data_IF_807301482558
#
_entry.id   IF_807301482558
#
_cell.length_a   1.000
_cell.length_b   1.000
_cell.length_c   1.000
_cell.angle_alpha   90.00
_cell.angle_beta   90.00
_cell.angle_gamma   90.00
#
_symmetry.space_group_name_H-M   'P 1'
#
loop_
_entity.id
_entity.type
_entity.pdbx_description
1 polymer ?
#
# COMPACT_ATOMS: atom_id res chain seq x y z
N UNK A 1 -31.60 -21.34 -24.37
CA UNK A 1 -31.23 -20.59 -23.21
C UNK A 1 -30.57 -19.41 -24.04
N UNK A 2 -30.94 -18.18 -22.86
CA UNK A 2 -30.39 -16.78 -23.58
C UNK A 2 -29.45 -16.74 -23.23
N UNK A 3 -28.41 -16.23 -24.12
CA UNK A 3 -27.39 -15.62 -23.53
C UNK A 3 -27.27 -13.84 -23.27
N UNK A 4 -27.68 -13.59 -22.10
CA UNK A 4 -27.54 -12.73 -21.49
C UNK A 4 -25.70 -12.39 -21.64
N UNK A 5 -26.29 -11.11 -22.80
CA UNK A 5 -24.85 -9.98 -23.13
C UNK A 5 -24.34 -9.28 -21.67
N UNK A 6 -23.51 -10.21 -21.12
CA UNK A 6 -23.46 -9.19 -19.90
C UNK A 6 -22.31 -8.09 -20.10
N UNK A 7 -22.79 -6.78 -19.71
CA UNK A 7 -21.78 -6.12 -20.13
C UNK A 7 -19.93 -5.98 -19.50
N UNK A 8 -19.28 -6.40 -20.36
CA UNK A 8 -17.74 -6.55 -19.80
C UNK A 8 -16.76 -6.39 -18.89
N UNK A 9 -17.71 -5.00 -18.38
CA UNK A 9 -16.98 -3.83 -17.05
C UNK A 9 -17.63 -4.58 -15.94
N UNK A 10 -18.35 -5.24 -15.79
CA UNK A 10 -18.94 -5.98 -14.42
C UNK A 10 -18.06 -6.85 -13.99
N UNK A 11 -17.75 -7.46 -13.24
CA UNK A 11 -16.81 -8.56 -12.53
C UNK A 11 -18.24 -9.46 -12.55
N UNK A 12 -18.16 -10.72 -12.98
CA UNK A 12 -19.25 -11.91 -12.42
C UNK A 12 -18.56 -11.93 -10.91
N UNK A 13 -19.78 -12.30 -10.38
CA UNK A 13 -19.83 -13.11 -8.94
C UNK A 13 -19.04 -14.20 -8.99
N UNK A 14 -19.17 -14.94 -10.45
CA UNK A 14 -18.08 -16.33 -10.57
C UNK A 14 -17.27 -16.25 -11.12
N UNK A 15 -16.18 -16.34 -11.39
CA UNK A 15 -15.12 -15.87 -12.71
C UNK A 15 -15.03 -16.76 -13.33
N UNK A 16 -14.88 -16.84 -14.37
CA UNK A 16 -15.00 -18.15 -15.51
C UNK A 16 -13.44 -17.94 -16.68
N UNK A 17 -13.34 -16.70 -16.50
CA UNK A 17 -11.72 -16.72 -17.13
C UNK A 17 -11.07 -15.90 -16.48
N UNK A 18 -9.85 -15.94 -16.94
CA UNK A 18 -8.45 -15.41 -16.47
C UNK A 18 -8.87 -13.34 -16.63
N UNK A 19 -9.18 -12.65 -17.64
CA UNK A 19 -9.88 -11.41 -17.16
C UNK A 19 -10.96 -11.12 -16.43
N UNK A 20 -11.70 -12.29 -16.02
CA UNK A 20 -12.83 -12.01 -14.81
C UNK A 20 -12.35 -11.71 -13.53
N UNK A 21 -10.95 -13.16 -12.99
CA UNK A 21 -10.44 -13.03 -12.46
C UNK A 21 -9.52 -11.48 -12.22
N UNK A 22 -9.21 -10.46 -13.03
CA UNK A 22 -8.49 -9.45 -13.12
C UNK A 22 -9.86 -8.36 -12.20
N UNK A 23 -11.01 -8.42 -13.36
CA UNK A 23 -12.30 -7.67 -12.67
C UNK A 23 -12.56 -7.87 -11.84
N UNK A 24 -12.77 -8.75 -10.84
CA UNK A 24 -12.94 -9.17 -9.33
C UNK A 24 -12.08 -8.76 -8.74
N UNK A 25 -10.94 -8.66 -8.53
CA UNK A 25 -9.50 -7.93 -8.09
C UNK A 25 -9.39 -6.96 -8.36
N UNK A 26 -9.73 -6.08 -9.24
CA UNK A 26 -10.14 -4.40 -9.28
C UNK A 26 -11.04 -4.34 -8.18
N UNK A 27 -12.19 -4.95 -8.62
CA UNK A 27 -13.54 -4.27 -7.69
C UNK A 27 -13.26 -4.84 -6.52
N UNK A 28 -12.21 -5.80 -5.60
CA UNK A 28 -12.12 -5.70 -4.47
C UNK A 28 -11.33 -4.76 -4.06
N UNK A 29 -9.99 -3.96 -5.00
CA UNK A 29 -9.54 -3.06 -4.60
C UNK A 29 -9.89 -2.41 -4.15
N UNK A 30 -11.42 -1.59 -5.49
CA UNK A 30 -11.99 -0.69 -5.39
C UNK A 30 -12.68 -0.12 -4.10
N UNK A 31 -13.49 -1.97 -3.26
CA UNK A 31 -13.76 -2.18 -2.46
C UNK A 31 -13.09 -1.55 -1.18
N UNK A 32 -11.91 -1.99 -1.29
CA UNK A 32 -11.01 -1.04 -0.05
C UNK A 32 -10.77 0.42 0.39
N UNK A 33 -11.60 1.63 -0.78
CA UNK A 33 -11.61 2.32 -0.64
C UNK A 33 -13.00 2.67 0.40
N UNK A 34 -13.79 2.02 0.46
CA UNK A 34 -15.01 2.12 1.03
C UNK A 34 -14.59 1.36 2.31
N UNK A 35 -13.58 0.09 2.23
CA UNK A 35 -13.51 -0.27 3.41
C UNK A 35 -12.55 0.48 4.43
N UNK A 36 -12.35 1.41 4.18
CA UNK A 36 -11.25 3.04 4.44
C UNK A 36 -11.82 3.73 5.72
N UNK A 37 -13.21 3.73 5.27
CA UNK A 37 -14.48 4.60 5.80
C UNK A 37 -14.80 4.01 6.66
N UNK A 38 -15.43 2.64 7.09
CA UNK A 38 -16.06 1.91 7.75
C UNK A 38 -14.53 1.83 8.75
N UNK A 39 -12.96 1.79 8.52
CA UNK A 39 -12.56 1.83 9.52
C UNK A 39 -12.58 3.02 10.19
N UNK A 40 -12.97 3.92 9.70
CA UNK A 40 -13.20 5.05 10.55
C UNK A 40 -14.12 4.75 12.19
N UNK A 41 -14.90 4.14 11.68
CA UNK A 41 -16.04 3.67 12.76
C UNK A 41 -15.41 2.28 13.66
N UNK A 42 -14.51 1.33 12.66
CA UNK A 42 -14.46 0.46 13.30
C UNK A 42 -12.68 -0.18 13.39
N UNK A 43 -11.86 -0.20 14.11
CA UNK A 43 -10.05 0.03 14.01
C UNK A 43 -9.95 -1.54 13.61
N UNK A 44 -9.12 -1.70 12.37
CA UNK A 44 -8.60 -2.90 12.50
C UNK A 44 -8.08 -3.38 13.74
N UNK A 45 -8.30 -4.92 13.89
CA UNK A 45 -7.93 -5.78 15.45
C UNK A 45 -6.49 -6.45 15.39
N UNK A 46 -5.33 -5.48 15.35
CA UNK A 46 -3.95 -5.68 14.99
C UNK A 46 -2.94 -4.39 16.08
N UNK A 47 -1.96 -4.65 16.44
CA UNK A 47 -1.06 -4.21 17.13
C UNK A 47 -1.95 -3.85 18.88
N UNK A 48 -1.78 -2.43 18.68
CA UNK A 48 -1.85 -1.75 19.80
C UNK A 48 -4.33 -1.99 20.16
N UNK A 49 -4.89 -2.37 19.27
CA UNK A 49 -5.62 -2.58 19.06
C UNK A 49 -6.48 -4.18 18.82
N UNK A 50 -5.44 -4.73 19.18
CA UNK A 50 -6.02 -6.45 19.41
C UNK A 50 -6.65 -6.96 20.07
N UNK A 51 -7.56 -7.65 19.74
CA UNK A 51 -8.22 -8.48 21.05
C UNK A 51 -7.67 -9.24 21.84
N UNK A 52 -8.04 -8.44 23.02
CA UNK A 52 -7.09 -9.41 24.37
C UNK A 52 -7.68 -10.56 25.06
N UNK A 53 -9.38 -11.05 24.75
CA UNK A 53 -9.54 -12.17 24.94
C UNK A 53 -10.34 -12.59 23.84
N UNK A 54 -9.91 -13.37 23.31
CA UNK A 54 -9.82 -13.86 21.59
C UNK A 54 -11.16 -15.14 21.69
N UNK A 55 -12.26 -14.85 21.24
CA UNK A 55 -12.98 -16.58 20.85
C UNK A 55 -13.16 -17.00 18.92
N UNK A 56 -13.41 -17.90 19.20
CA UNK A 56 -13.23 -18.46 17.66
C UNK A 56 -11.99 -18.68 16.83
N UNK A 57 -11.74 -18.11 15.39
CA UNK A 57 -10.89 -18.00 14.75
C UNK A 57 -9.47 -16.79 14.87
N UNK A 58 -10.40 -16.36 16.23
CA UNK A 58 -8.97 -15.34 16.80
C UNK A 58 -7.70 -15.70 17.69
N UNK A 59 -9.01 -17.43 17.89
CA UNK A 59 -7.34 -17.65 19.17
C UNK A 59 -6.25 -18.73 18.57
N UNK A 60 -5.93 -18.36 17.82
CA UNK A 60 -5.23 -19.27 16.51
C UNK A 60 -3.93 -17.78 16.18
N UNK A 61 -2.66 -17.56 17.44
CA UNK A 61 -1.77 -16.61 17.43
C UNK A 61 -0.23 -17.09 16.43
N UNK A 62 -0.04 -16.47 15.86
CA UNK A 62 1.28 -16.58 15.17
C UNK A 62 2.28 -15.72 15.94
N UNK A 63 3.47 -15.98 15.76
CA UNK A 63 4.43 -15.06 16.16
C UNK A 63 4.60 -13.93 14.75
N UNK A 64 4.72 -12.48 15.21
CA UNK A 64 4.25 -11.64 15.00
C UNK A 64 5.22 -11.17 14.08
N UNK A 65 6.55 -11.53 13.54
CA UNK A 65 7.87 -11.48 13.12
C UNK A 65 7.36 -12.42 11.93
N UNK A 66 7.17 -13.97 12.22
CA UNK A 66 6.60 -14.85 10.79
C UNK A 66 5.33 -14.15 10.10
N UNK A 67 4.24 -14.11 10.83
CA UNK A 67 2.72 -13.60 10.35
C UNK A 67 3.17 -12.25 9.45
N UNK A 68 4.12 -11.33 9.66
CA UNK A 68 4.53 -10.06 8.92
C UNK A 68 4.78 -10.85 7.24
N UNK A 69 6.37 -11.61 7.63
CA UNK A 69 6.76 -12.30 6.54
C UNK A 69 5.38 -13.04 5.77
N UNK A 70 4.82 -13.47 6.22
CA UNK A 70 3.87 -14.30 5.39
C UNK A 70 2.61 -13.71 4.86
N UNK A 71 2.39 -12.47 5.42
CA UNK A 71 1.61 -11.63 4.75
C UNK A 71 2.29 -10.87 3.69
N UNK A 72 3.36 -10.66 4.03
CA UNK A 72 4.19 -9.55 2.68
C UNK A 72 4.30 -10.54 1.58
N UNK A 73 5.11 -11.21 1.40
CA UNK A 73 5.79 -11.92 1.25
C UNK A 73 5.42 -12.05 -0.42
N UNK A 74 3.82 -12.39 -0.33
CA UNK A 74 3.15 -12.47 -1.61
C UNK A 74 2.94 -11.27 -3.12
N UNK A 75 2.95 -10.37 -2.46
CA UNK A 75 3.03 -9.13 -2.97
C UNK A 75 3.44 -9.03 -4.56
N UNK A 76 5.58 -9.37 -3.94
CA UNK A 76 6.88 -9.13 -5.34
C UNK A 76 6.60 -10.71 -5.89
N UNK A 77 6.29 -11.67 -5.01
CA UNK A 77 5.88 -13.05 -5.59
C UNK A 77 4.93 -12.92 -6.91
N UNK A 78 3.67 -12.45 -6.46
CA UNK A 78 2.66 -12.72 -7.47
C UNK A 78 2.58 -11.77 -8.80
N UNK A 79 3.70 -10.42 -8.16
CA UNK A 79 3.87 -9.29 -9.21
C UNK A 79 4.98 -9.69 -10.25
N UNK A 80 6.06 -10.32 -9.50
CA UNK A 80 7.26 -11.06 -10.63
C UNK A 80 6.35 -11.94 -11.52
N UNK A 81 5.71 -13.25 -11.41
CA UNK A 81 4.71 -14.16 -11.54
C UNK A 81 4.26 -13.96 -12.98
N UNK A 82 3.17 -12.46 -12.34
CA UNK A 82 2.63 -11.71 -13.32
C UNK A 82 3.17 -11.12 -14.81
N UNK A 83 4.23 -10.79 -14.14
CA UNK A 83 5.07 -9.82 -15.21
C UNK A 83 6.09 -10.69 -16.09
N UNK A 84 6.43 -12.05 -15.31
CA UNK A 84 7.20 -13.03 -16.62
C UNK A 84 6.11 -13.78 -17.13
N UNK A 85 4.74 -13.56 -17.15
CA UNK A 85 3.71 -14.36 -17.92
C UNK A 85 3.49 -14.01 -18.81
N UNK A 86 3.84 -14.68 -20.00
CA UNK A 86 3.16 -14.63 -21.32
C UNK A 86 1.29 -13.66 -21.70
N UNK A 87 1.36 -13.25 -23.15
CA UNK A 87 -0.04 -12.96 -23.20
C UNK A 87 -0.74 -12.16 -22.40
N UNK A 88 -1.97 -11.42 -23.10
CA UNK A 88 -2.89 -11.02 -22.53
C UNK A 88 -3.74 -11.49 -21.65
N UNK A 89 -4.72 -11.15 -20.67
CA UNK A 89 -5.41 -12.11 -20.05
C UNK A 89 -6.34 -12.58 -20.66
N UNK A 90 -7.20 -13.81 -21.45
CA UNK A 90 -7.73 -14.43 -22.10
C UNK A 90 -9.01 -13.83 -21.39
N UNK A 91 -10.38 -13.63 -22.25
CA UNK A 91 -11.83 -13.37 -22.17
C UNK A 91 -12.51 -14.49 -22.71
N UNK A 92 -11.87 -15.84 -22.68
CA UNK A 92 -12.10 -16.62 -23.73
C UNK A 92 -11.58 -18.02 -22.85
N UNK A 93 -12.40 -19.12 -22.84
CA UNK A 93 -11.74 -20.39 -22.69
C UNK A 93 -11.29 -20.80 -20.73
N UNK A 94 -10.92 -21.93 -20.61
CA UNK A 94 -11.15 -22.05 -18.75
C UNK A 94 -10.61 -21.26 -18.15
N UNK A 95 -11.08 -20.93 -17.01
CA UNK A 95 -9.89 -21.00 -15.74
C UNK A 95 -9.68 -21.60 -15.34
N UNK A 96 -7.91 -21.32 -15.46
CA UNK A 96 -7.32 -22.41 -14.76
C UNK A 96 -6.15 -21.56 -14.23
N UNK A 97 -5.02 -22.13 -13.25
CA UNK A 97 -3.97 -21.61 -12.88
C UNK A 97 -3.14 -21.58 -14.30
N UNK A 98 -2.53 -22.35 -15.11
CA UNK A 98 -1.89 -21.60 -16.52
C UNK A 98 -2.33 -20.54 -17.15
N UNK A 99 -3.65 -20.55 -17.35
CA UNK A 99 -4.42 -19.47 -18.09
C UNK A 99 -4.17 -18.13 -17.31
N UNK A 100 -4.09 -18.11 -16.09
CA UNK A 100 -3.79 -17.10 -15.25
C UNK A 100 -2.47 -15.98 -15.67
N UNK A 101 -1.57 -17.39 -15.15
CA UNK A 101 0.61 -17.63 -15.35
C UNK A 101 0.71 -18.06 -16.42
N UNK A 102 0.70 -17.98 -17.93
CA UNK A 102 0.51 -18.80 -18.74
C UNK A 102 2.72 -18.02 -19.59
N UNK A 103 2.58 -20.02 -19.09
CA UNK A 103 4.30 -19.99 -19.85
C UNK A 103 5.39 -18.72 -18.78
N UNK A 104 5.06 -18.73 -17.48
CA UNK A 104 6.58 -17.91 -17.20
C UNK A 104 7.17 -18.48 -17.39
N UNK A 105 8.63 -17.01 -17.36
CA UNK A 105 9.67 -17.08 -17.78
C UNK A 105 10.37 -15.81 -17.88
N UNK A 106 11.71 -15.86 -17.00
CA UNK A 106 12.41 -14.87 -16.72
C UNK A 106 12.88 -14.02 -18.22
N UNK A 107 12.85 -14.69 -19.21
CA UNK A 107 12.96 -14.25 -20.70
C UNK A 107 11.67 -13.42 -21.14
N UNK A 108 10.60 -13.64 -20.58
CA UNK A 108 9.47 -12.97 -20.86
C UNK A 108 9.09 -11.25 -19.84
N UNK A 109 10.07 -11.52 -18.72
CA UNK A 109 10.16 -10.35 -17.83
C UNK A 109 11.22 -9.09 -18.47
N UNK A 110 12.41 -9.71 -18.91
CA UNK A 110 13.49 -9.31 -19.64
C UNK A 110 13.06 -8.35 -21.40
N UNK A 111 11.64 -9.17 -21.62
CA UNK A 111 11.20 -8.77 -22.72
C UNK A 111 9.88 -7.48 -22.66
N UNK A 112 9.98 -7.28 -21.73
CA UNK A 112 9.04 -6.33 -21.12
C UNK A 112 9.89 -4.68 -21.88
N UNK A 113 9.53 -3.44 -21.61
CA UNK A 113 10.07 -2.36 -22.11
C UNK A 113 10.35 -1.88 -20.71
N UNK A 114 11.75 -1.48 -20.80
CA UNK A 114 13.11 -0.84 -19.76
C UNK A 114 12.28 -0.20 -18.96
N UNK A 115 11.36 0.56 -18.86
CA UNK A 115 10.47 1.73 -17.89
C UNK A 115 9.63 0.71 -17.24
N UNK A 116 9.04 -0.27 -17.62
CA UNK A 116 7.70 -0.96 -16.73
C UNK A 116 9.10 -2.03 -16.40
N UNK A 117 10.33 -2.26 -16.31
CA UNK A 117 11.05 -3.19 -15.74
C UNK A 117 11.42 -2.81 -14.80
N UNK A 118 12.04 -1.42 -14.63
CA UNK A 118 12.30 -0.35 -13.86
C UNK A 118 11.61 -0.38 -12.61
N UNK A 119 9.84 0.01 -13.11
CA UNK A 119 8.76 0.11 -11.71
C UNK A 119 8.81 -1.31 -11.39
N UNK A 120 8.58 -2.56 -11.98
CA UNK A 120 8.34 -3.62 -11.67
C UNK A 120 9.51 -4.00 -10.56
N UNK A 121 10.97 -3.99 -10.97
CA UNK A 121 12.19 -3.92 -10.06
C UNK A 121 11.94 -3.16 -8.61
N UNK A 122 11.44 -1.66 -8.58
CA UNK A 122 11.45 -0.86 -7.62
C UNK A 122 10.65 -1.36 -6.50
N UNK A 123 9.45 -1.55 -7.03
CA UNK A 123 7.92 -2.60 -6.34
C UNK A 123 8.88 -3.92 -5.77
N UNK A 124 9.64 -4.70 -6.28
CA UNK A 124 10.06 -5.97 -5.83
C UNK A 124 11.27 -5.57 -4.57
N UNK A 125 12.21 -4.29 -4.74
CA UNK A 125 12.88 -3.63 -3.58
C UNK A 125 12.57 -3.42 -2.53
N UNK A 126 10.81 -2.64 -2.64
CA UNK A 126 10.54 -2.33 -1.56
C UNK A 126 9.75 -3.58 -0.60
N UNK A 127 9.11 -4.44 -1.72
CA UNK A 127 8.44 -5.60 -0.73
C UNK A 127 9.91 -6.73 0.00
N UNK A 128 10.69 -6.70 -0.47
CA UNK A 128 12.14 -7.35 -0.60
C UNK A 128 12.54 -6.78 0.99
N UNK A 129 12.72 -5.19 1.25
CA UNK A 129 12.41 -4.72 2.29
C UNK A 129 11.55 -5.10 3.41
N UNK A 130 10.32 -4.51 3.03
CA UNK A 130 9.01 -5.28 3.70
C UNK A 130 8.55 -6.54 4.33
N UNK A 131 8.82 -7.79 3.24
CA UNK A 131 8.22 -8.72 3.71
C UNK A 131 9.80 -9.61 4.01
N UNK A 132 10.79 -9.26 3.58
CA UNK A 132 11.95 -10.21 4.63
C UNK A 132 12.89 -9.28 5.53
N UNK A 133 13.37 -8.21 5.04
CA UNK A 133 14.26 -7.43 5.35
C UNK A 133 13.99 -7.03 7.32
N UNK A 134 12.82 -6.82 6.51
CA UNK A 134 12.38 -5.78 7.83
C UNK A 134 11.88 -6.92 9.72
N UNK A 135 11.33 -7.74 8.14
CA UNK A 135 10.57 -8.54 9.55
C UNK A 135 11.91 -9.57 10.69
N UNK A 136 12.86 -9.67 9.84
CA UNK A 136 14.40 -10.43 10.00
C UNK A 136 14.96 -9.35 10.96
N UNK A 137 15.11 -8.24 10.97
CA UNK A 137 15.69 -7.30 11.68
C UNK A 137 14.94 -6.63 12.58
N UNK A 138 13.48 -6.51 12.65
CA UNK A 138 13.10 -5.99 13.31
C UNK A 138 13.02 -6.83 14.83
N UNK A 139 12.95 -6.08 15.94
CA UNK A 139 12.86 -6.85 17.32
C UNK A 139 11.09 -7.21 17.31
N UNK A 140 10.74 -8.27 18.08
CA UNK A 140 9.95 -9.26 18.55
C UNK A 140 8.77 -8.41 18.44
N UNK A 141 8.01 -8.50 17.47
CA UNK A 141 6.74 -8.40 17.33
C UNK A 141 6.07 -9.13 18.57
N UNK A 142 4.92 -8.01 18.84
CA UNK A 142 3.67 -8.62 19.79
C UNK A 142 2.85 -9.56 18.44
N UNK A 143 2.93 -11.00 19.03
CA UNK A 143 1.72 -11.88 18.71
C UNK A 143 0.38 -11.33 17.88
N UNK A 144 0.28 -12.02 17.02
CA UNK A 144 -0.57 -11.68 15.60
C UNK A 144 -1.78 -12.69 15.94
N UNK A 145 -3.04 -12.67 15.26
CA UNK A 145 -4.47 -13.74 15.60
C UNK A 145 -4.02 -14.15 14.03
N UNK A 146 -4.15 -15.28 13.85
CA UNK A 146 -3.59 -15.90 11.93
C UNK A 146 -4.89 -15.11 10.77
N UNK A 147 -5.74 -14.56 11.25
CA UNK A 147 -6.76 -14.17 10.56
C UNK A 147 -6.18 -13.00 9.50
N UNK A 148 -5.77 -11.99 10.61
CA UNK A 148 -4.76 -10.49 10.05
C UNK A 148 -4.41 -10.97 8.75
N UNK A 149 -2.80 -11.77 9.40
CA UNK A 149 -1.72 -11.98 8.16
C UNK A 149 -2.78 -13.21 6.75
N UNK A 150 -3.90 -13.62 6.98
CA UNK A 150 -4.61 -14.18 5.90
C UNK A 150 -4.84 -13.04 5.52
N UNK A 151 -5.90 -12.52 6.04
CA UNK A 151 -6.39 -11.18 4.94
C UNK A 151 -6.00 -10.39 4.00
N UNK A 152 -4.32 -9.97 4.95
CA UNK A 152 -3.31 -9.07 4.26
C UNK A 152 -2.58 -9.80 3.05
N UNK A 153 -2.37 -11.15 3.13
CA UNK A 153 -1.93 -11.92 2.49
C UNK A 153 -3.06 -11.75 1.26
N UNK A 154 -4.47 -11.78 1.05
CA UNK A 154 -5.36 -11.75 0.04
C UNK A 154 -5.09 -10.61 -0.74
N UNK A 155 -5.13 -9.22 -0.28
CA UNK A 155 -4.61 -8.18 -0.19
C UNK A 155 -3.37 -7.75 -1.05
N UNK A 156 -2.60 -8.41 -0.48
CA UNK A 156 -1.00 -8.49 -1.28
C UNK A 156 -0.92 -8.96 -2.59
N UNK A 157 -1.98 -10.88 -2.49
CA UNK A 157 -1.88 -11.30 -3.70
C UNK A 157 -2.89 -10.22 -4.87
N UNK A 158 -3.72 -9.37 -4.78
CA UNK A 158 -4.76 -8.95 -5.36
C UNK A 158 -3.81 -7.89 -5.77
N UNK A 159 -2.98 -7.25 -4.93
CA UNK A 159 -2.58 -5.87 -5.36
C UNK A 159 -1.41 -6.72 -6.39
N UNK A 160 -0.34 -7.51 -5.89
CA UNK A 160 0.64 -8.07 -6.62
C UNK A 160 -0.25 -8.40 -7.76
N UNK A 161 -1.26 -9.38 -8.35
CA UNK A 161 -1.80 -9.75 -9.02
C UNK A 161 -2.13 -8.62 -10.10
N UNK A 162 -3.08 -7.48 -9.74
CA UNK A 162 -3.27 -6.59 -10.44
C UNK A 162 -1.97 -5.67 -11.08
N UNK A 163 -1.12 -4.94 -10.33
CA UNK A 163 -0.12 -4.24 -10.30
C UNK A 163 0.99 -5.52 -11.46
N UNK A 164 1.05 -6.41 -11.33
CA UNK A 164 1.61 -6.91 -12.62
C UNK A 164 1.24 -7.08 -13.52
N UNK A 165 -0.23 -7.62 -13.93
CA UNK A 165 -0.76 -7.97 -14.99
C UNK A 165 -0.44 -6.30 -15.99
N UNK A 166 -0.97 -5.47 -15.17
CA UNK A 166 -0.68 -4.21 -15.51
C UNK A 166 0.39 -3.64 -16.09
N UNK A 167 1.40 -4.04 -15.44
CA UNK A 167 3.11 -3.25 -15.80
C UNK A 167 3.73 -4.40 -16.77
N UNK A 168 3.02 -5.53 -17.43
CA UNK A 168 3.41 -5.97 -18.00
C UNK A 168 2.32 -6.27 -19.44
N UNK A 169 1.23 -5.48 -19.24
CA UNK A 169 0.30 -5.14 -21.18
C UNK A 169 -0.03 -6.04 -20.83
N UNK A 170 -0.71 -6.76 -19.75
CA UNK A 170 -1.65 -7.89 -19.78
C UNK A 170 -3.28 -8.04 -18.87
N UNK A 171 -3.45 -6.71 -18.90
CA UNK A 171 -4.53 -5.94 -18.32
C UNK A 171 -5.76 -6.22 -19.44
N UNK A 172 -6.95 -6.61 -19.35
CA UNK A 172 -7.54 -6.58 -20.88
C UNK A 172 -7.88 -4.94 -21.21
N UNK A 173 -7.94 -4.83 -21.70
CA UNK A 173 -7.74 -2.94 -22.84
C UNK A 173 -9.65 -2.49 -22.52
N UNK A 174 -10.30 -3.21 -22.79
CA UNK A 174 -11.63 -2.60 -22.37
C UNK A 174 -11.67 -1.71 -20.95
N UNK A 175 -10.71 -2.18 -20.07
CA UNK A 175 -10.71 -1.80 -18.81
C UNK A 175 -10.40 0.19 -18.77
N UNK A 176 -9.95 0.44 -19.99
CA UNK A 176 -9.84 2.09 -19.86
C UNK A 176 -10.39 2.48 -21.42
N UNK A 177 -11.79 1.58 -21.84
CA UNK A 177 -12.30 1.50 -22.77
C UNK A 177 -13.00 3.31 -22.84
N UNK A 178 -13.29 4.53 -23.71
CA UNK A 178 -14.28 5.73 -22.91
C UNK A 178 -15.35 5.47 -23.33
N UNK A 179 -16.14 4.27 -23.56
CA UNK A 179 -17.33 4.11 -24.01
C UNK A 179 -17.81 3.63 -22.38
N UNK A 180 -17.44 4.05 -21.06
CA UNK A 180 -17.66 4.10 -19.71
C UNK A 180 -17.68 5.37 -19.25
N UNK A 181 -18.24 6.40 -19.92
CA UNK A 181 -18.61 7.32 -19.07
C UNK A 181 -19.95 7.31 -19.79
N UNK A 182 -20.69 6.22 -19.34
CA UNK A 182 -22.26 6.56 -19.01
C UNK A 182 -22.54 7.43 -17.99
N UNK A 183 -23.12 8.09 -18.37
CA UNK A 183 -23.96 9.43 -17.41
C UNK A 183 -25.13 8.33 -16.97
N UNK A 184 -25.19 8.26 -15.56
CA UNK A 184 -26.67 7.87 -15.09
C UNK A 184 -28.10 7.86 -16.30
N UNK A 185 -27.93 7.02 -16.72
CA UNK A 185 -29.29 6.53 -17.90
C UNK A 185 -29.27 4.99 -18.02
N UNK A 186 -28.94 4.49 -16.87
CA UNK A 186 -29.39 3.12 -16.26
C UNK A 186 -30.32 2.87 -15.51
N UNK A 187 -31.02 4.45 -15.25
CA UNK A 187 -32.39 4.09 -14.83
C UNK A 187 -33.53 4.13 -15.68
N UNK A 188 -33.46 3.92 -17.28
CA UNK A 188 -34.19 4.06 -18.11
C UNK A 188 -34.39 2.86 -19.00
N UNK A 189 -33.85 1.99 -18.60
CA UNK A 189 -33.71 0.24 -20.04
C UNK A 189 -34.97 -0.38 -19.37
N UNK A 190 -36.21 0.41 -19.75
CA UNK A 190 -37.54 -0.29 -19.97
C UNK A 190 -38.01 -0.66 -21.87
N UNK A 191 -37.20 0.40 -22.27
CA UNK A 191 -37.32 1.35 -23.86
C UNK A 191 -36.99 1.60 -24.91
N UNK A 192 -35.70 0.15 -25.18
CA UNK A 192 -34.74 0.24 -26.24
C UNK A 192 -34.70 -1.13 -26.75
N UNK A 193 -35.79 -1.86 -26.34
CA UNK A 193 -36.23 -2.92 -27.24
C UNK A 193 -36.51 -2.15 -28.42
N UNK A 194 -36.08 -2.91 -30.00
CA UNK A 194 -36.87 -2.37 -31.24
C UNK A 194 -35.21 -1.33 -31.66
N UNK A 195 -33.85 -1.54 -32.05
CA UNK A 195 -33.99 -1.40 -33.48
C UNK A 195 -32.46 -2.09 -34.01
N UNK A 196 -32.66 -2.72 -34.64
CA UNK A 196 -31.82 -4.08 -35.45
C UNK A 196 -30.54 -3.30 -36.38
N UNK A 197 -29.54 -3.98 -35.96
CA UNK A 197 -28.23 -4.26 -37.22
C UNK A 197 -26.50 -4.02 -37.09
N UNK A 198 -26.38 -5.51 -37.60
CA UNK A 198 -24.32 -4.73 -38.06
C UNK A 198 -23.86 -6.19 -37.48
N UNK A 199 -23.85 -6.65 -38.50
CA UNK A 199 -22.53 -7.81 -38.24
C UNK A 199 -21.03 -7.20 -37.96
N UNK A 200 -20.00 -8.08 -37.25
CA UNK A 200 -19.17 -8.14 -37.95
C UNK A 200 -17.91 -9.50 -37.12
N UNK A 201 -17.41 -10.12 -37.69
CA UNK A 201 -16.48 -11.30 -37.12
C UNK A 201 -15.40 -10.89 -36.58
N UNK A 202 -14.49 -11.00 -35.55
CA UNK A 202 -12.79 -10.67 -35.59
C UNK A 202 -12.02 -12.04 -35.38
N UNK A 203 -10.86 -12.43 -35.83
CA UNK A 203 -10.19 -13.26 -35.46
C UNK A 203 -9.06 -12.99 -34.43
N UNK A 204 -9.13 -13.78 -33.66
CA UNK A 204 -8.16 -14.08 -32.29
C UNK A 204 -6.70 -14.26 -33.27
N UNK A 205 -5.56 -13.66 -33.31
CA UNK A 205 -4.61 -13.71 -33.98
C UNK A 205 -3.79 -13.62 -32.03
N UNK A 206 -2.56 -14.62 -31.91
CA UNK A 206 -1.85 -14.56 -30.97
C UNK A 206 -0.70 -13.95 -31.49
N UNK A 207 -0.69 -12.45 -30.98
CA UNK A 207 1.13 -11.21 -31.69
C UNK A 207 2.09 -11.97 -30.27
N UNK A 208 2.80 -12.86 -30.85
CA UNK A 208 4.10 -13.08 -30.56
C UNK A 208 4.98 -11.42 -30.32
N UNK A 209 5.62 -11.22 -29.57
CA UNK A 209 5.70 -9.72 -28.92
C UNK A 209 7.22 -9.78 -29.60
N UNK A 210 7.33 -8.55 -30.97
CA UNK A 210 8.67 -8.19 -31.75
C UNK A 210 8.50 -6.96 -31.30
N UNK A 211 9.69 -5.87 -30.92
CA UNK A 211 9.72 -4.80 -30.17
C UNK A 211 10.05 -3.69 -31.25
N UNK A 212 8.55 -3.36 -31.23
CA UNK A 212 8.62 -1.67 -32.46
C UNK A 212 7.97 -0.48 -31.48
N UNK A 213 8.40 0.67 -31.60
CA UNK A 213 7.84 1.85 -30.88
C UNK A 213 6.46 1.89 -30.95
N UNK A 214 6.16 2.09 -29.51
CA UNK A 214 4.31 1.78 -29.53
C UNK A 214 3.73 2.90 -29.90
N UNK A 215 2.94 2.70 -30.50
CA UNK A 215 1.73 3.86 -30.88
C UNK A 215 0.81 4.21 -30.22
N UNK A 216 0.21 5.28 -30.12
CA UNK A 216 -1.12 5.38 -28.81
C UNK A 216 -2.22 4.75 -28.91
N UNK A 217 -2.04 4.06 -29.65
CA UNK A 217 -3.15 2.98 -30.13
C UNK A 217 -2.36 1.65 -29.91
N UNK A 218 -1.64 1.23 -29.78
CA UNK A 218 -0.87 0.01 -28.67
C UNK A 218 -0.64 0.49 -27.07
N UNK A 219 -1.18 1.26 -27.10
CA UNK A 219 -1.05 1.59 -25.16
C UNK A 219 -2.46 1.54 -25.11
N UNK A 220 -3.09 2.04 -26.21
CA UNK A 220 -4.51 1.67 -25.63
C UNK A 220 -5.07 -0.22 -25.87
N UNK A 221 -4.81 -0.87 -26.98
CA UNK A 221 -4.77 -1.96 -26.81
C UNK A 221 -3.81 -3.02 -26.06
N UNK A 222 -2.96 -2.41 -25.58
CA UNK A 222 -2.49 -2.90 -23.99
C UNK A 222 -1.74 -2.31 -23.14
N UNK A 223 -2.65 -1.82 -22.04
CA UNK A 223 -2.80 -0.61 -21.24
C UNK A 223 -1.75 -1.06 -19.80
N UNK A 224 -1.09 0.18 -19.47
CA UNK A 224 -0.05 -0.54 -18.94
C UNK A 224 1.35 -0.61 -19.58
N UNK A 225 1.43 -0.77 -20.48
CA UNK A 225 2.94 -0.59 -21.53
C UNK A 225 2.96 0.95 -21.37
N UNK A 226 4.50 0.83 -20.76
CA UNK A 226 5.16 1.94 -21.22
C UNK A 226 6.33 2.34 -22.97
N UNK A 227 6.13 2.97 -23.77
CA UNK A 227 7.15 3.31 -24.74
C UNK A 227 8.08 3.71 -24.19
N UNK A 228 9.68 3.10 -24.53
CA UNK A 228 10.86 3.71 -24.28
C UNK A 228 10.95 5.48 -24.36
N UNK A 229 10.36 5.84 -25.12
CA UNK A 229 10.03 7.49 -24.56
C UNK A 229 9.90 7.96 -23.27
N UNK A 230 9.55 6.96 -22.45
CA UNK A 230 8.66 7.36 -21.53
C UNK A 230 10.31 7.74 -20.36
N UNK A 231 11.54 7.12 -20.88
CA UNK A 231 12.69 7.60 -20.25
C UNK A 231 13.41 8.84 -20.22
N UNK A 232 12.46 9.65 -21.84
CA UNK A 232 12.90 10.96 -21.71
C UNK A 232 11.94 11.87 -21.02
N UNK A 233 11.38 11.32 -20.49
CA UNK A 233 10.22 12.15 -19.92
C UNK A 233 10.88 12.45 -18.11
N UNK A 234 10.90 14.23 -17.93
CA UNK A 234 11.52 14.57 -16.61
C UNK A 234 10.27 13.72 -15.44
N UNK A 235 9.00 13.49 -15.85
CA UNK A 235 7.64 13.08 -14.91
C UNK A 235 8.18 11.70 -14.41
N UNK A 236 8.81 10.84 -15.46
CA UNK A 236 9.13 9.31 -15.24
C UNK A 236 10.23 9.50 -13.91
N UNK A 237 11.10 10.30 -14.34
CA UNK A 237 12.13 9.92 -12.93
C UNK A 237 11.68 11.08 -11.74
N UNK A 238 11.42 12.12 -12.30
CA UNK A 238 10.84 13.30 -10.63
C UNK A 238 9.87 12.11 -10.32
N UNK A 239 9.38 11.14 -10.66
CA UNK A 239 8.74 9.87 -9.89
C UNK A 239 9.06 8.80 -8.96
N UNK A 240 10.05 8.28 -10.10
CA UNK A 240 10.95 7.59 -9.52
C UNK A 240 12.05 7.46 -8.44
N UNK A 241 12.31 8.98 -8.60
CA UNK A 241 13.48 9.44 -7.01
C UNK A 241 12.38 9.40 -6.31
N UNK A 242 11.08 10.12 -6.33
CA UNK A 242 10.66 10.60 -5.58
C UNK A 242 9.75 9.03 -4.61
N UNK A 243 9.79 8.50 -5.57
CA UNK A 243 9.48 7.11 -4.64
C UNK A 243 10.82 6.63 -3.92
N UNK A 244 11.99 6.27 -4.50
CA UNK A 244 13.18 6.32 -3.58
C UNK A 244 13.05 6.84 -2.67
N UNK A 245 13.24 8.31 -2.40
CA UNK A 245 13.21 9.06 -1.80
C UNK A 245 12.21 8.43 -0.58
N UNK A 246 10.80 8.22 -0.98
CA UNK A 246 9.73 7.86 0.26
C UNK A 246 10.34 6.60 0.88
N UNK A 247 10.52 5.75 0.02
CA UNK A 247 11.12 4.35 0.40
C UNK A 247 12.11 4.61 1.42
N UNK A 248 13.27 5.28 1.05
CA UNK A 248 13.96 5.76 2.25
C UNK A 248 14.00 6.30 3.30
N UNK A 249 12.84 7.31 3.32
CA UNK A 249 12.21 7.69 4.35
C UNK A 249 10.73 6.62 5.27
N UNK A 250 10.35 6.02 5.08
CA UNK A 250 9.71 5.12 5.30
C UNK A 250 10.33 3.94 5.74
N UNK A 251 11.83 3.62 5.56
CA UNK A 251 13.03 2.58 6.39
C UNK A 251 13.43 3.20 7.10
N UNK A 252 13.66 5.01 7.06
CA UNK A 252 14.41 5.60 8.68
C UNK A 252 13.46 5.74 9.58
N UNK A 253 12.26 6.16 9.44
CA UNK A 253 11.30 6.27 10.38
C UNK A 253 10.78 4.85 11.08
N UNK A 254 10.67 3.74 10.25
CA UNK A 254 10.74 1.89 10.51
C UNK A 254 11.57 2.43 11.93
N UNK A 255 13.17 2.30 11.13
CA UNK A 255 14.24 1.53 12.52
C UNK A 255 14.39 2.50 13.57
N UNK A 256 13.51 4.11 13.82
CA UNK A 256 13.69 4.92 15.07
C UNK A 256 12.57 4.07 15.72
N UNK A 257 11.41 3.39 14.93
CA UNK A 257 10.19 2.55 15.86
C UNK A 257 11.34 1.58 16.47
N UNK A 258 11.79 0.80 15.66
CA UNK A 258 12.46 -0.77 15.58
C UNK A 258 13.59 -0.15 17.13
N UNK A 259 13.91 0.76 17.27
CA UNK A 259 15.06 1.34 17.87
C UNK A 259 14.28 1.47 19.50
N UNK A 260 12.62 2.11 19.33
CA UNK A 260 12.63 1.98 20.44
C UNK A 260 11.90 1.11 21.70
N UNK A 261 12.44 -0.44 20.52
CA UNK A 261 11.40 -1.73 21.47
C UNK A 261 13.06 -2.31 21.69
N UNK A 262 14.23 -2.32 20.86
CA UNK A 262 15.16 -2.55 21.74
C UNK A 262 15.68 -2.42 22.58
N UNK A 263 16.02 -3.37 23.70
CA UNK A 263 16.85 -3.07 24.93
C UNK A 263 17.90 -2.05 25.14
N UNK A 264 17.94 -0.43 25.55
CA UNK A 264 19.05 0.37 25.41
C UNK A 264 20.55 -0.49 25.42
N UNK A 265 21.27 -1.05 24.58
CA UNK A 265 22.67 -0.98 24.79
C UNK A 265 23.23 -0.47 26.20
N UNK A 266 23.56 -0.87 26.94
CA UNK A 266 24.44 -0.26 28.22
C UNK A 266 25.45 -0.04 27.79
N UNK A 267 25.53 1.38 27.79
CA UNK A 267 26.59 2.40 27.69
C UNK A 267 26.83 2.63 26.14
N UNK A 268 25.92 2.79 25.13
CA UNK A 268 25.86 3.76 24.28
C UNK A 268 25.01 5.05 24.45
N UNK A 269 25.67 5.98 24.59
CA UNK A 269 25.00 7.32 24.76
C UNK A 269 23.57 7.31 23.43
N UNK A 270 22.50 7.81 23.65
CA UNK A 270 22.01 8.16 22.81
C UNK A 270 22.27 8.57 21.86
N UNK A 271 22.33 7.73 20.40
CA UNK A 271 22.84 8.96 19.14
C UNK A 271 21.56 9.14 18.86
N UNK A 272 21.37 10.70 19.35
CA UNK A 272 20.67 12.08 19.38
C UNK A 272 21.05 13.11 20.26
N UNK A 273 22.05 13.42 20.71
CA UNK A 273 22.27 14.37 21.84
C UNK A 273 23.19 15.75 20.88
N UNK A 274 24.20 15.05 20.10
CA UNK A 274 25.15 15.26 19.06
C UNK A 274 24.85 16.56 18.33
N UNK A 275 23.68 17.34 18.18
CA UNK A 275 23.96 18.22 17.35
C UNK A 275 23.40 20.31 18.08
N UNK A 276 23.56 19.83 19.34
CA UNK A 276 23.12 20.84 20.37
C UNK A 276 24.22 21.54 21.55
N UNK A 277 25.37 20.95 21.15
CA UNK A 277 26.45 20.77 22.27
C UNK A 277 27.92 21.62 21.36
N UNK A 278 27.52 22.56 20.60
CA UNK A 278 28.44 23.38 20.13
C UNK A 278 28.75 24.86 20.54
N UNK A 279 27.58 25.28 21.42
CA UNK A 279 27.78 26.34 21.83
C UNK A 279 27.79 26.69 23.20
N UNK A 280 29.21 27.07 23.99
CA UNK A 280 29.44 27.08 25.56
C UNK A 280 30.30 25.50 25.59
N UNK A 281 31.72 26.14 25.96
CA UNK A 281 32.35 24.92 26.24
C UNK A 281 32.57 25.32 27.56
N UNK A 282 31.52 24.29 28.39
CA UNK A 282 32.73 23.87 29.96
C UNK A 282 31.45 22.39 29.74
N UNK A 283 32.40 21.68 30.46
CA UNK A 283 32.31 20.29 31.07
C UNK A 283 31.38 20.32 32.29
N UNK A 284 30.37 19.54 31.98
CA UNK A 284 29.90 19.52 33.62
C UNK A 284 30.41 18.51 34.81
N UNK A 285 30.48 18.90 36.09
CA UNK A 285 31.08 18.11 36.98
C UNK A 285 30.74 16.68 37.43
N UNK A 286 31.52 15.52 37.29
CA UNK A 286 31.40 14.09 37.89
C UNK A 286 31.88 13.79 39.57
N UNK A 287 30.39 14.08 39.80
CA UNK A 287 30.34 13.65 41.19
C UNK A 287 29.86 12.08 41.52
N UNK A 288 31.30 11.91 41.64
CA UNK A 288 31.60 10.18 42.66
C UNK A 288 30.95 10.61 43.39
N UNK A 289 30.08 9.54 44.14
CA UNK A 289 30.14 8.85 45.43
C UNK A 289 29.89 7.47 44.99
N UNK A 290 30.49 6.63 45.68
CA UNK A 290 30.40 5.20 45.87
C UNK A 290 29.52 4.48 46.58
N UNK A 291 28.74 3.78 47.48
CA UNK A 291 28.91 2.64 48.10
C UNK A 291 28.34 1.19 47.41
N UNK A 292 29.47 0.09 47.41
CA UNK A 292 28.91 -1.37 47.18
C UNK A 292 28.48 -2.11 48.30
N UNK A 293 27.79 -2.80 48.37
CA UNK A 293 27.08 -4.08 48.81
C UNK A 293 26.01 -4.43 48.26
N UNK A 294 25.35 -5.71 48.19
CA UNK A 294 26.04 -7.10 48.17
C UNK A 294 24.47 -7.77 48.13
N UNK A 295 25.10 -9.05 47.86
CA UNK A 295 23.73 -9.91 47.62
C UNK A 295 23.01 -10.76 46.56
N UNK A 296 23.49 -12.16 46.06
CA UNK A 296 22.70 -12.67 45.08
C UNK A 296 21.73 -13.01 45.70
N UNK A 297 19.60 -13.00 45.47
CA UNK A 297 18.76 -13.48 45.46
C UNK A 297 17.99 -13.34 44.44
N UNK A 298 17.60 -14.43 44.11
CA UNK A 298 16.44 -15.13 43.32
C UNK A 298 15.53 -14.62 43.64
N UNK A 299 14.72 -13.52 43.04
CA UNK A 299 13.00 -12.93 42.92
C UNK A 299 12.26 -13.36 41.98
N UNK A 300 11.50 -14.15 41.52
CA UNK A 300 10.36 -13.72 40.96
C UNK A 300 9.59 -13.08 41.41
N UNK A 301 9.79 -11.25 40.92
CA UNK A 301 8.97 -10.29 40.94
C UNK A 301 7.59 -10.34 39.84
N UNK A 302 6.96 -11.19 40.28
CA UNK A 302 5.21 -10.86 39.81
C UNK A 302 4.34 -9.32 40.07
N UNK A 303 4.77 -8.65 39.41
CA UNK A 303 4.19 -7.10 39.21
C UNK A 303 2.49 -7.52 39.03
N UNK A 304 2.03 -6.84 40.67
CA UNK A 304 0.59 -6.88 40.56
C UNK A 304 -0.33 -6.02 39.70
N UNK A 305 -1.67 -5.95 39.38
CA UNK A 305 -2.68 -5.30 38.96
C UNK A 305 -3.05 -4.82 40.16
N UNK A 306 -3.50 -3.16 39.79
CA UNK A 306 -4.34 -2.95 40.47
C UNK A 306 -5.91 -2.87 40.08
N UNK A 307 -6.80 -2.48 41.12
CA UNK A 307 -8.37 -3.42 41.05
C UNK A 307 -9.04 -2.25 40.01
N UNK A 308 -8.51 -1.45 38.76
CA UNK A 308 -9.01 -1.00 38.06
C UNK A 308 -8.48 -0.91 36.84
N UNK A 309 -7.68 -1.44 36.21
CA UNK A 309 -7.13 -2.14 35.15
C UNK A 309 -6.29 -0.60 34.67
N UNK A 310 -5.48 0.50 35.20
CA UNK A 310 -4.86 1.32 35.10
C UNK A 310 -3.73 0.98 34.94
N UNK A 311 -2.96 1.57 33.78
CA UNK A 311 -1.20 1.45 33.61
C UNK A 311 -0.44 1.53 34.17
N UNK A 312 0.42 0.80 35.26
CA UNK A 312 1.83 1.14 36.50
C UNK A 312 2.53 1.89 35.67
N UNK A 313 3.15 2.77 36.25
CA UNK A 313 4.22 3.55 35.94
C UNK A 313 5.26 3.20 36.79
N UNK A 314 6.38 2.40 36.22
CA UNK A 314 7.50 2.48 36.71
C UNK A 314 8.45 3.69 36.52
N UNK A 315 8.80 4.65 37.55
CA UNK A 315 9.54 5.86 38.18
C UNK A 315 10.76 5.62 37.90
N UNK A 316 11.69 6.31 36.66
CA UNK A 316 12.75 5.87 36.08
C UNK A 316 12.92 6.35 34.57
N UNK A 317 11.86 6.20 33.73
CA UNK A 317 11.85 6.16 32.55
C UNK A 317 10.94 7.11 31.91
N UNK A 318 11.50 8.71 31.88
CA UNK A 318 10.57 9.75 31.73
C UNK A 318 9.40 9.57 30.82
N UNK A 319 9.80 9.25 29.73
CA UNK A 319 9.13 8.88 28.49
C UNK A 319 8.58 7.62 27.97
N UNK A 320 8.08 6.45 28.97
CA UNK A 320 7.95 4.92 29.25
C UNK A 320 6.34 5.10 29.76
N UNK A 321 5.42 4.32 29.02
CA UNK A 321 4.18 3.61 29.95
C UNK A 321 4.16 2.06 28.92
N UNK A 322 3.77 1.52 30.48
CA UNK A 322 4.09 -0.19 30.09
C UNK A 322 2.46 -0.30 30.37
N UNK A 323 1.73 -1.22 29.40
CA UNK A 323 0.19 -1.81 29.24
C UNK A 323 0.58 -2.88 29.06
N UNK A 324 0.80 -4.02 30.13
CA UNK A 324 0.04 -5.15 29.97
C UNK A 324 1.77 -5.94 30.23
N UNK A 325 2.33 -6.83 28.96
CA UNK A 325 3.82 -6.71 29.00
C UNK A 325 4.39 -6.04 27.70
N UNK A 326 3.58 -5.18 27.71
CA UNK A 326 4.05 -4.08 26.42
C UNK A 326 4.85 -3.01 26.62
N UNK A 327 6.05 -2.51 26.42
CA UNK A 327 6.28 -0.64 26.74
C UNK A 327 6.43 -0.05 25.77
N UNK A 328 5.48 1.00 25.71
CA UNK A 328 5.57 2.21 24.83
C UNK A 328 6.40 3.39 25.19
N UNK A 329 7.26 3.70 23.98
CA UNK A 329 7.58 5.12 24.20
C UNK A 329 7.46 6.22 23.17
N UNK A 330 7.19 7.50 23.52
CA UNK A 330 7.20 8.36 22.03
C UNK A 330 8.31 8.40 21.45
N UNK A 331 8.39 8.43 19.96
CA UNK A 331 9.02 8.41 18.98
C UNK A 331 9.41 9.97 19.06
N UNK A 332 10.66 10.07 18.69
CA UNK A 332 11.64 11.64 18.30
C UNK A 332 12.52 11.51 17.27
N UNK A 333 12.07 11.90 16.44
CA UNK A 333 13.47 12.76 15.56
C UNK A 333 12.70 12.72 13.78
N UNK A 334 13.61 13.20 12.67
CA UNK A 334 12.90 13.35 11.49
C UNK A 334 11.93 14.12 11.85
N UNK A 335 10.60 13.07 10.84
CA UNK A 335 9.21 13.80 10.78
C UNK A 335 8.33 13.71 12.14
N UNK A 336 8.87 12.76 12.64
CA UNK A 336 8.19 12.36 14.12
C UNK A 336 7.96 14.02 15.11
N UNK A 337 9.11 14.75 14.45
CA UNK A 337 9.11 16.02 15.37
C UNK A 337 7.69 16.71 15.00
N UNK A 338 6.72 16.55 14.17
CA UNK A 338 5.94 17.19 13.24
C UNK A 338 4.19 16.55 13.39
N UNK A 339 5.05 15.21 12.92
CA UNK A 339 3.84 13.60 12.99
C UNK A 339 3.55 12.48 13.49
N UNK A 340 2.32 12.16 13.61
CA UNK A 340 2.88 10.72 14.70
C UNK A 340 3.36 9.63 13.75
N UNK A 341 2.62 9.87 12.59
CA UNK A 341 3.08 8.38 11.43
C UNK A 341 3.34 8.60 10.39
N UNK A 342 5.22 9.56 10.69
CA UNK A 342 5.59 10.00 9.30
C UNK A 342 6.30 8.61 8.59
N UNK A 343 6.35 7.04 8.99
CA UNK A 343 6.52 6.17 7.84
C UNK A 343 5.25 5.80 7.24
N UNK A 344 3.91 5.93 7.75
CA UNK A 344 2.67 6.01 6.68
C UNK A 344 2.59 7.12 5.61
N UNK A 345 3.35 8.10 5.59
CA UNK A 345 2.63 9.42 5.11
C UNK A 345 4.46 9.58 4.16
N UNK A 346 5.55 8.50 4.56
CA UNK A 346 6.53 8.12 3.25
C UNK A 346 5.95 7.31 2.64
N UNK A 347 5.50 6.50 3.22
CA UNK A 347 4.60 5.30 2.12
C UNK A 347 3.67 5.53 1.66
N UNK A 348 2.75 6.72 1.49
CA UNK A 348 2.06 7.29 1.29
C UNK A 348 2.79 8.17 -0.01
N UNK A 349 3.92 9.05 0.21
CA UNK A 349 4.96 9.98 -0.84
C UNK A 349 5.49 8.67 -2.21
N UNK A 350 5.88 7.64 -1.58
CA UNK A 350 6.14 6.50 -2.26
C UNK A 350 5.67 6.15 -3.30
N UNK A 351 4.02 5.43 -2.81
CA UNK A 351 3.19 5.35 -4.26
C UNK A 351 3.00 6.10 -5.13
N UNK A 352 2.47 7.56 -4.23
CA UNK A 352 1.92 8.36 -5.19
C UNK A 352 3.10 9.06 -6.39
N UNK A 353 4.57 8.87 -6.26
CA UNK A 353 5.45 9.15 -6.96
C UNK A 353 5.70 8.02 -7.73
N UNK A 354 5.81 6.60 -7.27
CA UNK A 354 5.75 5.49 -7.91
C UNK A 354 4.52 5.31 -9.41
N UNK A 355 3.39 6.16 -9.18
CA UNK A 355 1.74 6.63 -9.76
C UNK A 355 2.14 7.34 -10.59
N UNK A 356 2.69 8.23 -10.58
CA UNK A 356 3.00 9.36 -11.40
C UNK A 356 4.94 8.73 -12.75
N UNK A 357 5.65 8.05 -11.87
CA UNK A 357 6.16 7.74 -12.75
C UNK A 357 5.53 6.66 -14.16
N UNK A 358 4.48 5.55 -13.49
CA UNK A 358 3.64 4.89 -14.13
C UNK A 358 2.30 5.66 -15.32
N UNK A 359 2.49 6.87 -15.22
CA UNK A 359 1.04 7.18 -15.54
C UNK A 359 1.57 8.56 -16.48
N UNK A 360 2.93 8.51 -17.00
CA UNK A 360 3.63 9.36 -17.97
C UNK A 360 2.88 10.15 -19.03
N UNK A 361 2.19 8.62 -19.65
CA UNK A 361 1.72 8.94 -20.93
C UNK A 361 -0.40 9.21 -20.71
N UNK A 362 -0.47 9.26 -19.30
CA UNK A 362 -1.73 8.99 -19.15
C UNK A 362 -3.11 10.36 -19.72
N UNK A 363 -2.45 11.50 -20.00
CA UNK A 363 -2.85 12.57 -21.29
C UNK A 363 -3.46 11.96 -22.73
N UNK A 364 -2.39 10.93 -22.91
CA UNK A 364 -3.10 10.13 -23.94
C UNK A 364 -4.13 9.31 -24.00
N UNK A 365 -4.17 8.93 -22.39
CA UNK A 365 -5.54 8.14 -22.46
C UNK A 365 -6.78 8.91 -21.97
N UNK A 366 -7.02 10.18 -21.49
CA UNK A 366 -8.28 10.99 -21.69
C UNK A 366 -7.67 12.33 -22.33
N UNK A 367 -8.00 12.67 -24.00
CA UNK A 367 -8.22 13.31 -24.68
C UNK A 367 -8.43 14.58 -24.18
N UNK A 368 -7.83 15.94 -23.98
CA UNK A 368 -8.47 17.15 -23.86
C UNK A 368 -9.12 17.46 -24.44
N UNK A 369 -9.98 18.21 -23.98
CA UNK A 369 -11.46 19.21 -24.33
C UNK A 369 -10.88 19.58 -25.39
N UNK A 370 -11.27 19.71 -26.51
CA UNK A 370 -10.57 20.76 -27.64
C UNK A 370 -10.92 22.12 -27.43
N UNK A 371 -10.47 23.06 -27.22
CA UNK A 371 -10.67 24.56 -26.86
C UNK A 371 -12.14 25.13 -27.55
N UNK A 372 -12.46 24.52 -28.81
CA UNK A 372 -13.56 24.93 -29.38
C UNK A 372 -15.21 24.17 -28.65
N UNK A 373 -15.13 23.31 -27.86
CA UNK A 373 -15.99 22.47 -27.38
C UNK A 373 -16.15 22.95 -25.88
N UNK A 374 -15.08 23.79 -25.25
CA UNK A 374 -15.58 24.04 -24.19
C UNK A 374 -16.12 25.09 -23.45
N UNK A 375 -17.40 25.82 -24.23
CA UNK A 375 -17.55 26.61 -23.65
C UNK A 375 -18.87 26.40 -22.00
N UNK A 376 -19.15 25.27 -22.24
CA UNK A 376 -19.74 24.51 -20.62
C UNK A 376 -19.14 24.16 -19.63
N UNK A 377 -19.27 25.21 -18.13
CA UNK A 377 -18.96 23.87 -17.21
C UNK A 377 -19.13 22.10 -17.15
N UNK A 378 -20.35 21.88 -17.38
CA UNK A 378 -21.49 20.93 -17.93
C UNK A 378 -20.01 19.38 -18.52
N UNK A 379 -19.18 19.74 -19.57
CA UNK A 379 -18.67 19.60 -20.35
C UNK A 379 -16.99 19.21 -19.55
N UNK A 380 -16.59 20.14 -19.24
CA UNK A 380 -15.41 20.26 -18.12
C UNK A 380 -15.44 19.25 -16.88
N UNK A 381 -16.39 19.20 -16.15
CA UNK A 381 -17.34 18.10 -15.15
C UNK A 381 -17.33 16.93 -15.66
N UNK A 382 -17.88 16.66 -16.74
CA UNK A 382 -17.90 15.18 -17.27
C UNK A 382 -16.50 14.89 -17.50
N UNK A 383 -15.35 16.06 -18.15
CA UNK A 383 -14.45 14.93 -18.50
C UNK A 383 -13.33 14.46 -17.01
N UNK A 384 -13.88 15.40 -16.14
CA UNK A 384 -12.91 15.52 -14.87
C UNK A 384 -13.77 13.89 -14.18
N UNK A 385 -14.87 14.33 -14.00
CA UNK A 385 -15.43 12.66 -13.64
C UNK A 385 -15.10 11.20 -14.26
N UNK A 386 -14.30 11.42 -15.49
CA UNK A 386 -14.56 10.52 -16.24
C UNK A 386 -12.59 10.17 -16.23
N UNK A 387 -12.03 11.49 -15.93
CA UNK A 387 -10.63 11.10 -15.38
C UNK A 387 -10.57 10.55 -14.15
N UNK A 388 -11.18 11.11 -13.23
CA UNK A 388 -10.93 10.85 -11.75
C UNK A 388 -11.68 9.16 -12.17
N UNK A 389 -12.47 8.10 -12.72
CA UNK A 389 -13.14 6.86 -12.63
C UNK A 389 -12.29 6.55 -13.93
N UNK A 390 -11.27 6.87 -14.30
CA UNK A 390 -10.09 6.07 -15.10
C UNK A 390 -9.01 5.59 -14.04
N UNK A 391 -8.76 6.93 -12.72
CA UNK A 391 -7.53 6.64 -12.30
C UNK A 391 -7.99 5.61 -11.10
N UNK A 392 -9.56 5.12 -11.00
CA UNK A 392 -9.96 4.29 -10.36
C UNK A 392 -9.53 2.86 -10.98
N UNK A 393 -8.82 2.80 -12.36
CA UNK A 393 -9.30 1.38 -12.86
C UNK A 393 -7.49 1.14 -12.92
N UNK A 394 -7.05 1.91 -13.10
CA UNK A 394 -5.76 1.93 -13.27
C UNK A 394 -4.92 1.44 -12.01
N UNK A 395 -4.77 0.29 -12.02
CA UNK A 395 -4.16 -0.06 -10.59
C UNK A 395 -2.55 0.60 -9.63
N UNK A 396 -2.11 1.53 -10.78
CA UNK A 396 -1.01 1.64 -10.11
C UNK A 396 -1.27 3.40 -9.61
N UNK A 397 -2.44 3.93 -10.11
CA UNK A 397 -3.32 4.78 -9.38
C UNK A 397 -4.42 4.96 -8.27
N UNK A 398 -4.58 3.38 -7.97
CA UNK A 398 -5.65 3.10 -7.23
C UNK A 398 -4.74 2.30 -5.75
N UNK A 399 -3.98 1.86 -6.22
CA UNK A 399 -3.27 1.53 -5.10
C UNK A 399 -2.72 2.45 -3.73
N UNK A 400 -1.92 3.75 -4.01
CA UNK A 400 -2.08 4.91 -3.29
C UNK A 400 -3.31 5.41 -2.63
N UNK A 401 -4.37 5.54 -3.19
CA UNK A 401 -5.26 5.40 -2.78
C UNK A 401 -6.01 4.73 -2.24
N UNK A 402 -5.67 3.46 -1.94
CA UNK A 402 -6.27 2.48 -1.15
C UNK A 402 -5.97 2.75 0.27
N UNK A 403 -4.38 3.05 0.06
CA UNK A 403 -3.20 2.97 1.01
C UNK A 403 -3.70 4.25 2.03
N UNK A 404 -3.85 5.33 1.58
CA UNK A 404 -4.75 6.73 2.14
C UNK A 404 -6.04 6.51 2.69
N UNK A 405 -6.87 5.58 2.60
CA UNK A 405 -7.93 5.05 2.87
C UNK A 405 -7.76 4.29 3.96
N UNK A 406 -7.35 3.34 3.67
CA UNK A 406 -7.02 2.33 5.06
C UNK A 406 -5.89 2.73 6.20
N UNK A 407 -4.99 3.52 6.10
CA UNK A 407 -3.83 4.20 7.26
C UNK A 407 -4.53 5.46 7.50
N UNK A 408 -5.43 5.88 6.90
CA UNK A 408 -5.55 7.41 7.83
C UNK A 408 -6.64 7.13 9.08
N UNK A 409 -7.36 6.53 8.69
CA UNK A 409 -8.13 6.52 9.99
C UNK A 409 -6.99 5.60 11.73
N UNK A 410 -6.64 4.49 11.12
CA UNK A 410 -5.75 4.14 11.94
C UNK A 410 -4.48 4.66 12.72
N UNK A 411 -4.07 6.07 11.62
CA UNK A 411 -3.20 7.08 12.45
C UNK A 411 -3.72 8.09 12.82
N UNK A 412 -4.97 8.80 12.78
CA UNK A 412 -5.65 9.28 13.35
C UNK A 412 -6.08 9.12 15.37
N UNK A 413 -6.93 7.48 15.10
CA UNK A 413 -6.90 6.96 16.12
C UNK A 413 -5.62 6.56 17.48
N UNK A 414 -4.31 6.27 16.06
CA UNK A 414 -3.11 6.27 16.59
C UNK A 414 -2.47 7.78 17.29
N UNK A 415 -3.19 8.70 17.25
CA UNK A 415 -2.77 9.85 17.72
C UNK A 415 -3.76 9.98 18.84
N UNK A 416 -5.16 9.89 19.02
CA UNK A 416 -5.71 9.92 20.16
C UNK A 416 -5.20 9.71 21.00
N UNK A 417 -4.60 8.27 20.93
CA UNK A 417 -4.07 7.29 21.79
C UNK A 417 -2.77 7.89 22.41
N UNK A 418 -2.17 8.40 21.70
CA UNK A 418 -0.76 8.53 22.23
C UNK A 418 -1.12 10.15 23.31
N UNK A 419 -1.91 10.88 22.77
CA UNK A 419 -2.02 12.21 23.56
C UNK A 419 -3.17 11.51 25.03
N UNK A 420 -3.87 10.99 25.13
CA UNK A 420 -4.39 10.06 26.10
C UNK A 420 -3.54 9.48 26.78
N UNK A 421 -2.81 8.25 26.55
CA UNK A 421 -1.81 7.80 27.19
C UNK A 421 -0.66 8.49 28.17
N UNK A 422 -0.16 9.60 27.38
CA UNK A 422 1.38 9.98 27.54
C UNK A 422 0.63 11.52 27.81
N UNK A 423 -0.51 11.84 28.04
CA UNK A 423 -1.06 13.21 28.09
C UNK A 423 -0.01 14.32 28.15
N UNK A 424 0.58 15.47 29.39
CA UNK A 424 1.17 16.67 28.92
C UNK A 424 2.72 16.34 28.79
N UNK A 425 3.11 15.03 29.07
CA UNK A 425 4.30 14.30 28.29
C UNK A 425 4.45 14.78 26.59
N UNK A 426 3.10 14.45 25.96
CA UNK A 426 2.98 14.42 24.56
C UNK A 426 3.14 15.30 23.84
N UNK A 427 3.57 15.57 22.60
CA UNK A 427 3.93 16.89 22.31
C UNK A 427 2.60 17.49 21.05
N UNK A 428 1.75 18.55 22.04
CA UNK A 428 0.55 18.72 21.46
C UNK A 428 0.73 19.61 20.07
N UNK A 429 2.03 20.20 19.56
CA UNK A 429 1.70 20.65 18.09
C UNK A 429 2.25 19.02 17.33
N UNK A 430 2.26 18.51 17.77
CA UNK A 430 2.34 17.18 16.80
C UNK A 430 1.06 16.92 16.13
N UNK A 431 0.95 16.46 14.90
CA UNK A 431 -0.21 16.09 14.22
C UNK A 431 -0.44 14.43 13.72
N UNK A 432 -1.03 13.73 13.27
CA UNK A 432 -1.68 12.71 13.13
C UNK A 432 -0.42 11.91 11.81
N UNK A 433 -1.16 13.13 10.88
CA UNK A 433 -0.06 12.72 9.34
C UNK A 433 0.28 13.70 8.58
N UNK A 434 -0.54 15.05 8.57
CA UNK A 434 -0.26 16.09 7.51
C UNK A 434 0.05 17.14 8.77
N UNK A 435 1.48 17.86 8.74
CA UNK A 435 2.20 18.29 9.12
C UNK A 435 0.99 19.94 9.11
N UNK A 436 0.50 20.07 10.56
CA UNK A 436 -0.58 21.49 10.23
C UNK A 436 -1.52 21.78 9.89
N UNK A 437 -1.93 20.16 9.59
CA UNK A 437 -3.54 20.01 8.86
C UNK A 437 -3.99 18.68 9.41
N UNK A 438 -3.50 17.90 9.61
CA UNK A 438 -4.22 16.37 10.17
C UNK A 438 -3.25 15.70 10.90
#
# INVERSE_FOLDING_TARGET
>A
MSSSTRAPWLPPLMPRTPADVYMLALAGMQLMLVVGLVTIVIPAPHGKWGPRNASGLNKFKINGNLGWFLMEIWGPVILLLSMSSSSVLSTSGPLKLSTIFPQPSFSNFLALPLPNQILGMFYAVHYVNRAVINPLRSPPRTDMSLIVPAWAAVFQITNGFLLGNWLAGRAPAFIISPSIAAPLKQAKGIFSLFLRGGSSNAPTAAVTIKHAAISPSTILARPGLLPDATLRSPLFWIGLFGAIAGLASNIYHDEILANLRRAPVAGVPACNAASDALVDGKPPARNMHSHANGGAAAGNEQVHLDTNGKAVIKHGEEDSVTVGTSTYRIPRGGLFDFVDHPHYVSEWFEWSCFAIASLVFFSALVPSPSPLASSSAVTSLKWYISAAGLLLRIPTALFPLVEIAVMSPRAIKGHEWYKKTFGSRYPQQRKALIPGIL
#
